data_IF_722896887728
#
_entry.id   IF_722896887728
#
_cell.length_a   1.000
_cell.length_b   1.000
_cell.length_c   1.000
_cell.angle_alpha   90.00
_cell.angle_beta   90.00
_cell.angle_gamma   90.00
#
_symmetry.space_group_name_H-M   'P 1'
#
loop_
_entity.id
_entity.type
_entity.pdbx_description
1 polymer ?
#
# COMPACT_ATOMS: atom_id res chain seq x y z
N UNK A 1 28.66 -16.96 19.36
CA UNK A 1 27.17 -16.76 20.02
C UNK A 1 26.81 -15.10 19.45
N UNK A 2 25.88 -14.92 18.50
CA UNK A 2 25.76 -13.62 17.95
C UNK A 2 25.11 -12.82 19.23
N UNK A 3 25.52 -11.86 19.75
CA UNK A 3 25.08 -10.61 20.62
C UNK A 3 23.75 -10.12 19.91
N UNK A 4 22.46 -10.15 20.28
CA UNK A 4 21.46 -8.91 19.68
C UNK A 4 22.11 -8.04 19.88
N UNK A 5 21.88 -6.61 19.21
CA UNK A 5 22.43 -5.43 19.46
C UNK A 5 21.39 -4.36 19.62
N UNK A 6 19.99 -4.96 18.60
CA UNK A 6 18.94 -3.86 18.39
C UNK A 6 17.66 -5.26 18.17
N UNK A 7 16.65 -4.93 18.88
CA UNK A 7 15.51 -5.63 18.22
C UNK A 7 14.81 -4.10 17.46
N UNK A 8 14.72 -4.39 16.10
CA UNK A 8 13.70 -3.69 15.25
C UNK A 8 11.88 -3.88 15.09
N UNK A 9 11.09 -3.41 16.07
CA UNK A 9 9.40 -3.14 15.12
C UNK A 9 9.59 -2.59 13.98
N UNK A 10 8.15 -3.32 13.18
CA UNK A 10 8.07 -2.43 12.08
C UNK A 10 6.82 -2.38 12.10
N UNK A 11 6.38 -1.33 11.78
CA UNK A 11 4.34 -1.10 11.62
C UNK A 11 4.90 -0.14 10.55
N UNK A 12 3.91 -1.17 9.59
CA UNK A 12 3.23 -0.80 8.04
C UNK A 12 2.17 -0.10 7.92
N UNK A 13 1.71 1.12 7.60
CA UNK A 13 0.52 2.09 7.95
C UNK A 13 -0.05 2.81 6.63
N UNK A 14 -0.97 3.02 5.94
CA UNK A 14 -1.58 3.34 4.63
C UNK A 14 -2.14 4.93 5.14
N UNK A 15 -3.02 4.66 6.41
CA UNK A 15 -3.30 5.78 7.28
C UNK A 15 -2.94 6.08 8.21
N UNK A 16 -2.55 7.22 8.83
CA UNK A 16 -2.36 8.30 10.01
C UNK A 16 -3.42 7.06 11.00
N UNK A 17 -2.86 6.84 12.31
CA UNK A 17 -3.08 6.17 13.43
C UNK A 17 -3.37 6.91 14.62
N UNK A 18 -4.24 7.62 15.61
CA UNK A 18 -3.94 8.74 16.44
C UNK A 18 -3.54 7.85 17.76
N UNK A 19 -3.94 6.20 18.03
CA UNK A 19 -3.31 5.58 18.90
C UNK A 19 -1.90 5.22 18.61
N UNK A 20 -1.53 5.51 17.17
CA UNK A 20 0.06 5.11 17.25
C UNK A 20 0.82 4.98 18.55
N UNK A 21 1.38 6.05 19.36
CA UNK A 21 2.12 6.19 19.81
C UNK A 21 1.55 5.55 21.19
N UNK A 22 0.80 5.35 21.63
CA UNK A 22 0.02 4.30 22.49
C UNK A 22 0.12 2.87 21.96
N UNK A 23 0.30 2.04 21.05
CA UNK A 23 0.60 0.91 20.45
C UNK A 23 1.76 0.87 20.41
N UNK A 24 2.54 1.38 19.88
CA UNK A 24 4.01 1.36 19.65
C UNK A 24 4.75 0.90 21.30
N UNK A 25 4.39 2.13 22.38
CA UNK A 25 5.07 2.24 23.87
C UNK A 25 4.51 0.67 24.42
N UNK A 26 3.34 -0.07 24.00
CA UNK A 26 2.94 -1.13 24.45
C UNK A 26 3.70 -2.13 23.53
N UNK A 27 3.87 -2.21 22.57
CA UNK A 27 4.70 -2.95 21.84
C UNK A 27 5.89 -3.46 22.24
N UNK A 28 6.94 -2.15 22.00
CA UNK A 28 8.24 -1.92 22.93
C UNK A 28 7.89 -2.15 24.07
N UNK A 29 7.44 -1.90 25.26
CA UNK A 29 7.30 -2.82 26.54
C UNK A 29 7.29 -4.15 26.56
N UNK A 30 6.66 -4.47 25.76
CA UNK A 30 6.07 -6.15 25.81
C UNK A 30 7.44 -6.99 25.23
N UNK A 31 8.02 -6.20 24.38
CA UNK A 31 9.53 -6.95 23.93
C UNK A 31 10.53 -6.78 25.09
N UNK A 32 10.46 -5.90 25.70
CA UNK A 32 11.57 -5.79 26.74
C UNK A 32 10.98 -6.78 28.03
N UNK A 33 9.55 -6.54 28.08
CA UNK A 33 9.23 -7.85 29.22
C UNK A 33 9.89 -9.37 28.55
N UNK A 34 9.66 -9.50 27.58
CA UNK A 34 10.36 -10.56 27.15
C UNK A 34 11.38 -11.04 27.35
N UNK A 35 12.31 -10.15 27.06
CA UNK A 35 13.68 -10.28 27.04
C UNK A 35 13.85 -9.86 28.77
N UNK A 36 13.63 -9.77 29.77
CA UNK A 36 13.48 -9.57 31.25
C UNK A 36 12.83 -11.33 32.03
N UNK A 37 12.32 -11.78 30.97
CA UNK A 37 11.89 -13.54 31.39
C UNK A 37 12.49 -13.95 31.05
N UNK A 38 13.50 -13.98 30.22
CA UNK A 38 14.12 -14.98 30.02
C UNK A 38 15.42 -15.33 31.16
N UNK A 39 14.92 -16.57 31.41
CA UNK A 39 16.15 -17.21 32.56
C UNK A 39 17.65 -17.22 31.91
N UNK A 40 18.62 -16.13 32.80
CA UNK A 40 19.66 -16.06 33.01
C UNK A 40 20.13 -14.49 32.42
N UNK A 41 19.10 -13.95 31.87
CA UNK A 41 19.48 -12.66 30.83
C UNK A 41 19.88 -11.61 31.49
N UNK A 42 21.42 -11.48 31.20
CA UNK A 42 22.18 -10.23 32.17
C UNK A 42 22.16 -8.83 31.44
N UNK A 43 21.49 -9.14 29.75
CA UNK A 43 22.10 -7.76 28.99
C UNK A 43 20.99 -7.58 28.35
N UNK A 44 20.22 -6.65 27.98
CA UNK A 44 18.93 -6.12 27.15
C UNK A 44 19.51 -5.17 25.58
N UNK A 45 18.56 -5.74 25.10
CA UNK A 45 19.10 -5.60 23.21
C UNK A 45 17.81 -4.15 23.51
N UNK A 46 18.38 -3.01 22.96
CA UNK A 46 17.73 -1.78 22.67
C UNK A 46 16.31 -2.61 21.64
N UNK A 47 15.19 -1.84 21.85
CA UNK A 47 14.18 -2.23 21.06
C UNK A 47 13.92 -0.62 19.93
N UNK A 48 13.44 -0.83 19.15
CA UNK A 48 13.81 0.55 18.11
C UNK A 48 11.79 -0.04 17.02
N UNK A 49 11.09 0.43 17.04
CA UNK A 49 10.37 0.30 16.55
C UNK A 49 9.88 1.68 15.48
N UNK A 50 9.94 1.24 14.19
CA UNK A 50 9.76 2.18 13.01
C UNK A 50 8.63 2.17 12.47
N UNK A 51 7.91 3.06 11.70
CA UNK A 51 5.98 3.82 11.37
C UNK A 51 6.69 3.94 9.80
N UNK A 52 6.75 2.24 8.92
CA UNK A 52 6.60 3.08 7.38
C UNK A 52 5.64 3.49 7.10
N UNK A 53 4.91 4.37 6.94
CA UNK A 53 3.61 5.28 6.11
C UNK A 53 3.55 5.04 4.86
N UNK A 54 2.83 4.50 4.48
CA UNK A 54 2.82 4.99 3.10
C UNK A 54 1.25 5.86 2.23
N UNK A 55 0.72 6.19 2.99
CA UNK A 55 -0.06 7.43 2.49
C UNK A 55 0.35 8.47 1.83
N UNK A 56 -0.67 9.35 1.28
CA UNK A 56 -0.35 10.40 0.10
C UNK A 56 -0.29 11.60 0.76
N UNK A 57 -0.64 11.40 2.33
CA UNK A 57 -0.43 12.68 2.93
C UNK A 57 0.74 12.41 4.08
N UNK A 58 1.43 13.58 4.34
CA UNK A 58 2.86 13.38 5.31
C UNK A 58 2.08 13.30 6.79
N UNK A 59 2.62 12.61 7.39
CA UNK A 59 2.37 12.19 8.87
C UNK A 59 2.57 13.10 9.70
N UNK A 60 2.49 14.22 9.97
CA UNK A 60 2.90 15.80 10.39
C UNK A 60 2.87 15.67 12.07
N UNK A 61 1.59 15.06 12.49
CA UNK A 61 1.19 15.34 13.78
C UNK A 61 1.11 14.16 14.61
N UNK A 62 0.44 13.89 16.05
CA UNK A 62 0.39 13.12 16.98
C UNK A 62 1.64 11.49 17.08
N UNK A 63 2.92 12.00 16.54
CA UNK A 63 3.79 11.25 16.63
C UNK A 63 3.97 11.61 17.99
N UNK A 64 4.00 12.10 19.18
CA UNK A 64 4.28 11.68 20.62
C UNK A 64 3.18 11.32 21.02
N UNK A 65 3.49 10.85 21.91
CA UNK A 65 2.70 10.39 23.21
C UNK A 65 1.89 11.48 24.35
N UNK A 66 2.19 12.35 24.04
CA UNK A 66 1.36 13.41 24.97
C UNK A 66 0.45 14.40 23.98
N UNK A 67 0.51 14.36 22.34
CA UNK A 67 -0.23 14.78 21.95
C UNK A 67 -1.33 13.84 21.30
N UNK A 68 -1.46 12.52 22.13
CA UNK A 68 -2.70 11.87 22.04
C UNK A 68 -2.89 11.40 23.64
N UNK A 69 -2.81 11.68 24.20
CA UNK A 69 -3.22 11.88 26.04
C UNK A 69 -4.34 13.01 26.26
N UNK A 70 -5.15 12.80 27.28
CA UNK A 70 -5.46 14.16 27.91
C UNK A 70 -4.68 14.89 28.80
N UNK A 71 -4.35 16.38 28.07
CA UNK A 71 -3.58 17.26 28.84
C UNK A 71 -3.93 18.05 30.42
N UNK A 72 -5.02 17.73 30.92
CA UNK A 72 -5.75 18.74 31.92
C UNK A 72 -5.33 18.33 32.98
N UNK A 73 -4.36 17.40 33.72
CA UNK A 73 -4.02 17.19 34.96
C UNK A 73 -2.51 16.93 35.13
N UNK A 74 -1.95 16.83 34.55
CA UNK A 74 0.07 16.26 34.79
C UNK A 74 0.83 17.20 34.90
N UNK A 75 1.78 17.14 35.66
CA UNK A 75 2.93 17.81 36.06
C UNK A 75 3.98 17.31 35.09
N UNK A 76 4.16 17.73 33.85
CA UNK A 76 4.69 18.17 32.90
C UNK A 76 6.15 16.86 32.89
N UNK A 77 6.81 17.49 33.96
CA UNK A 77 7.88 17.24 34.51
C UNK A 77 8.53 15.32 35.13
N UNK A 78 6.88 15.10 35.20
CA UNK A 78 7.00 13.91 35.65
C UNK A 78 6.56 12.58 34.45
N UNK A 79 6.24 13.53 33.22
CA UNK A 79 6.22 12.83 31.91
C UNK A 79 6.81 12.24 31.45
N UNK A 80 7.06 11.03 30.99
CA UNK A 80 7.87 10.32 29.79
C UNK A 80 7.45 9.95 28.55
N UNK A 81 7.50 10.86 28.34
CA UNK A 81 7.41 11.12 26.73
C UNK A 81 7.89 10.43 25.61
N UNK A 82 6.53 9.15 24.79
CA UNK A 82 7.28 8.59 23.85
C UNK A 82 7.03 9.08 22.91
N UNK A 83 8.15 8.98 21.79
CA UNK A 83 8.21 9.56 20.46
C UNK A 83 8.40 8.63 19.20
N UNK A 84 6.91 8.87 18.38
CA UNK A 84 7.51 7.62 16.93
C UNK A 84 8.39 8.11 16.48
N UNK A 85 9.10 6.60 15.87
CA UNK A 85 10.13 6.44 14.35
C UNK A 85 8.98 6.77 13.35
N UNK A 86 8.41 7.76 12.52
CA UNK A 86 7.85 7.78 11.52
C UNK A 86 8.82 8.19 10.31
N UNK A 87 8.47 7.06 9.11
CA UNK A 87 9.42 7.22 7.70
C UNK A 87 8.17 7.58 6.86
N UNK A 88 7.83 8.55 6.13
CA UNK A 88 7.02 8.78 5.20
C UNK A 88 7.35 8.40 3.53
N UNK A 89 7.40 7.40 3.38
CA UNK A 89 7.96 6.59 2.15
C UNK A 89 7.12 7.38 1.27
N UNK A 90 6.28 7.95 0.55
CA UNK A 90 5.92 8.73 -0.06
C UNK A 90 6.45 10.46 -0.47
N UNK A 91 7.67 10.83 0.50
CA UNK A 91 8.48 11.72 0.95
C UNK A 91 9.86 11.31 0.86
N UNK A 92 10.24 10.20 0.86
CA UNK A 92 11.47 10.18 0.39
C UNK A 92 11.95 10.65 -0.91
N UNK A 93 13.19 11.26 -0.57
CA UNK A 93 14.27 12.10 -1.50
C UNK A 93 14.93 10.77 -2.67
N UNK A 94 15.28 11.46 -3.75
CA UNK A 94 15.71 10.81 -4.35
C UNK A 94 17.10 9.93 -3.92
N UNK A 95 18.14 10.46 -3.32
CA UNK A 95 19.09 10.15 -2.23
C UNK A 95 18.93 9.23 -1.48
N UNK A 96 17.62 9.28 -0.65
CA UNK A 96 17.18 8.19 0.47
C UNK A 96 16.60 6.84 -0.32
N UNK A 97 15.90 7.34 -1.43
CA UNK A 97 15.58 5.81 -2.35
C UNK A 97 16.95 5.37 -2.68
N UNK A 98 18.05 5.92 -3.35
CA UNK A 98 19.15 5.29 -3.80
C UNK A 98 19.90 4.67 -2.62
N UNK A 99 20.15 4.84 -1.33
CA UNK A 99 20.51 4.21 -0.28
C UNK A 99 19.58 2.20 0.00
N UNK A 100 18.64 2.42 -0.98
CA UNK A 100 17.70 1.03 -0.84
C UNK A 100 18.63 -0.19 -1.79
N UNK A 101 18.68 -1.26 -1.31
CA UNK A 101 19.82 -2.21 -1.82
C UNK A 101 18.85 -3.00 -2.44
N UNK A 102 17.70 -3.13 -1.49
CA UNK A 102 16.62 -4.51 -1.94
C UNK A 102 15.48 -3.97 -2.60
N UNK A 103 14.61 -4.47 -3.36
CA UNK A 103 13.53 -4.49 -4.17
C UNK A 103 12.14 -3.10 -3.38
N UNK A 104 12.68 -2.79 -2.22
CA UNK A 104 11.97 -1.57 -1.15
C UNK A 104 12.62 -0.24 -2.08
N UNK A 105 13.59 -0.04 -2.82
CA UNK A 105 14.01 1.32 -3.42
C UNK A 105 13.02 1.04 -4.71
N UNK A 106 12.38 0.20 -5.42
CA UNK A 106 11.65 0.13 -6.12
C UNK A 106 10.35 0.87 -5.84
N UNK A 107 10.24 -0.12 -4.70
CA UNK A 107 8.65 0.47 -4.18
C UNK A 107 8.46 1.85 -3.58
N UNK A 108 9.48 2.09 -2.92
CA UNK A 108 9.68 3.36 -2.70
C UNK A 108 9.73 4.80 -3.35
N UNK A 109 10.31 4.56 -4.71
CA UNK A 109 10.65 5.30 -6.66
C UNK A 109 8.48 5.22 -6.69
N UNK A 110 7.95 4.02 -6.52
CA UNK A 110 6.63 4.26 -6.83
C UNK A 110 5.59 4.84 -6.03
N UNK A 111 5.63 4.66 -4.41
CA UNK A 111 5.17 5.56 -3.86
C UNK A 111 5.29 6.82 -3.88
N UNK A 112 6.57 7.80 -4.23
CA UNK A 112 6.94 8.84 -3.96
C UNK A 112 6.42 9.38 -5.80
N UNK A 113 6.75 9.06 -6.87
CA UNK A 113 6.03 8.84 -8.25
C UNK A 113 4.97 9.18 -8.14
N UNK A 114 3.79 8.14 -7.64
CA UNK A 114 2.52 8.16 -7.40
C UNK A 114 2.26 9.79 -6.90
N UNK A 115 2.37 10.27 -5.53
CA UNK A 115 2.55 10.73 -4.57
C UNK A 115 2.42 12.21 -5.91
N UNK A 116 3.53 12.41 -6.47
CA UNK A 116 3.57 13.20 -7.74
C UNK A 116 3.11 13.40 -8.79
N UNK A 117 1.89 12.68 -8.82
CA UNK A 117 1.13 12.60 -9.74
C UNK A 117 1.78 12.39 -11.51
N UNK A 118 2.96 11.38 -11.08
CA UNK A 118 3.34 11.18 -12.38
C UNK A 118 2.43 9.97 -13.00
N UNK A 119 1.97 10.29 -14.24
CA UNK A 119 1.32 9.45 -14.81
C UNK A 119 2.01 8.09 -15.74
N UNK A 120 3.07 8.20 -15.63
CA UNK A 120 3.94 6.78 -16.27
C UNK A 120 4.89 6.65 -15.40
N UNK A 121 5.28 5.68 -14.76
CA UNK A 121 6.05 5.34 -13.50
C UNK A 121 6.92 4.04 -14.08
N UNK A 122 8.34 4.78 -14.20
CA UNK A 122 9.71 4.32 -14.73
C UNK A 122 10.25 3.80 -14.03
N UNK A 123 10.69 2.46 -14.14
CA UNK A 123 11.37 1.98 -12.94
C UNK A 123 11.94 0.72 -13.94
N UNK A 124 12.96 0.62 -14.46
CA UNK A 124 13.73 -0.80 -15.59
C UNK A 124 14.66 -1.71 -14.41
N UNK A 125 14.44 -1.01 -12.98
CA UNK A 125 15.17 -2.15 -12.16
C UNK A 125 14.91 -3.18 -12.17
N UNK A 126 15.55 -4.50 -12.08
CA UNK A 126 15.24 -5.77 -12.02
C UNK A 126 14.50 -6.09 -10.79
N UNK A 127 13.42 -6.76 -10.49
CA UNK A 127 12.76 -7.17 -9.57
C UNK A 127 13.16 -8.68 -9.04
N UNK A 128 13.91 -8.89 -7.57
CA UNK A 128 14.16 -9.82 -7.35
C UNK A 128 13.09 -11.19 -6.82
N UNK A 129 12.12 -10.10 -6.23
CA UNK A 129 10.84 -10.82 -5.05
C UNK A 129 9.71 -10.57 -5.98
N UNK A 130 9.56 -10.79 -6.95
CA UNK A 130 8.51 -10.40 -7.75
C UNK A 130 7.30 -10.96 -6.86
N UNK A 131 6.48 -12.11 -6.22
CA UNK A 131 5.61 -12.39 -5.76
C UNK A 131 5.33 -11.66 -4.53
N UNK A 132 6.13 -11.29 -3.44
CA UNK A 132 6.34 -10.61 -2.67
C UNK A 132 6.14 -9.48 -2.96
N UNK A 133 6.48 -8.90 -3.72
CA UNK A 133 6.65 -6.99 -3.70
C UNK A 133 5.05 -6.97 -4.44
N UNK A 134 4.12 -7.98 -5.23
CA UNK A 134 2.79 -7.66 -5.98
C UNK A 134 1.90 -8.06 -4.79
N UNK A 135 1.94 -8.72 -3.77
CA UNK A 135 1.39 -8.80 -2.53
C UNK A 135 1.36 -7.46 -1.68
N UNK A 136 2.76 -6.90 -1.23
CA UNK A 136 3.27 -5.88 -1.24
C UNK A 136 1.74 -4.82 -1.54
N UNK A 137 2.19 -4.90 -2.80
CA UNK A 137 1.69 -3.49 -4.03
C UNK A 137 0.08 -3.69 -3.36
N UNK A 138 -0.75 -4.44 -3.66
CA UNK A 138 -2.24 -4.45 -3.52
C UNK A 138 -2.49 -4.60 -2.21
N UNK A 139 -1.34 -4.42 -1.39
CA UNK A 139 -1.87 -4.09 0.48
C UNK A 139 -1.72 -2.69 0.41
N UNK A 140 -0.96 -2.12 0.69
CA UNK A 140 -0.24 -0.51 0.95
C UNK A 140 -0.37 0.01 -0.60
N UNK A 141 -0.69 0.33 -1.65
CA UNK A 141 -0.87 1.03 -2.83
C UNK A 141 -2.35 0.54 -2.91
N UNK A 142 -3.34 -0.08 -2.39
CA UNK A 142 -4.52 0.35 -2.74
C UNK A 142 -5.12 0.03 -3.94
N UNK A 143 -4.48 -0.77 -4.61
CA UNK A 143 -4.45 -0.56 -6.49
C UNK A 143 -4.70 -2.17 -6.46
N UNK A 144 -6.26 -2.38 -6.84
CA UNK A 144 -6.88 -3.57 -7.47
C UNK A 144 -5.67 -4.38 -9.06
N UNK A 145 -5.59 -2.91 -9.51
CA UNK A 145 -4.57 -3.91 -10.67
C UNK A 145 -3.52 -5.16 -10.50
N UNK A 146 -2.96 -4.63 -9.39
CA UNK A 146 -1.78 -5.75 -8.75
C UNK A 146 -2.72 -6.98 -8.14
N UNK A 147 -4.10 -7.19 -8.54
CA UNK A 147 -4.59 -8.35 -8.09
C UNK A 147 -4.18 -8.98 -9.21
N UNK A 148 -3.56 -10.32 -9.28
CA UNK A 148 -3.78 -11.91 -9.93
C UNK A 148 -3.29 -11.16 -11.36
N UNK A 149 -2.06 -10.56 -11.54
CA UNK A 149 -1.30 -10.34 -12.39
C UNK A 149 -0.21 -11.89 -12.77
N UNK A 150 -0.73 -12.12 -14.62
CA UNK A 150 0.56 -12.74 -15.06
C UNK A 150 1.01 -11.86 -15.40
N UNK A 151 2.36 -11.47 -14.51
CA UNK A 151 3.40 -10.14 -15.13
C UNK A 151 4.51 -11.14 -16.49
N UNK A 152 4.43 -10.68 -17.21
CA UNK A 152 5.13 -10.93 -18.50
C UNK A 152 6.82 -10.22 -18.45
N UNK A 153 7.81 -11.15 -18.69
CA UNK A 153 9.06 -11.00 -18.93
C UNK A 153 9.57 -9.60 -19.65
N UNK A 154 10.35 -8.80 -19.51
CA UNK A 154 10.76 -7.92 -20.92
C UNK A 154 11.71 -8.67 -21.75
N UNK A 155 12.07 -8.09 -22.50
CA UNK A 155 13.04 -9.00 -23.73
C UNK A 155 14.36 -9.26 -23.06
N UNK A 156 14.40 -8.87 -21.78
CA UNK A 156 15.84 -8.85 -21.26
C UNK A 156 15.73 -10.48 -20.21
N UNK A 157 14.52 -11.30 -19.97
CA UNK A 157 13.63 -11.61 -19.25
C UNK A 157 13.24 -11.60 -17.92
N UNK A 158 13.68 -10.11 -18.05
CA UNK A 158 13.77 -9.76 -15.80
C UNK A 158 11.87 -9.34 -15.98
N UNK A 159 11.83 -9.01 -14.96
CA UNK A 159 10.28 -8.26 -14.24
C UNK A 159 10.70 -6.75 -13.68
N UNK A 160 10.02 -5.66 -13.97
CA UNK A 160 10.36 -4.88 -13.90
C UNK A 160 9.20 -4.16 -13.51
N UNK A 161 9.27 -3.26 -12.48
CA UNK A 161 7.66 -2.01 -12.27
C UNK A 161 7.34 -1.73 -13.56
N UNK A 162 7.78 -1.30 -14.65
CA UNK A 162 7.50 -1.05 -15.74
C UNK A 162 6.63 -2.31 -16.66
N UNK A 163 6.96 -3.22 -16.59
CA UNK A 163 6.51 -4.38 -16.85
C UNK A 163 5.35 -5.04 -16.13
N UNK A 164 5.12 -4.58 -14.79
CA UNK A 164 4.06 -4.92 -13.83
C UNK A 164 3.17 -3.80 -14.01
N UNK A 165 3.16 -2.66 -14.42
CA UNK A 165 2.20 -1.55 -14.63
C UNK A 165 1.73 -1.82 -15.87
N UNK A 166 2.20 -2.12 -17.01
CA UNK A 166 1.97 -1.94 -18.14
C UNK A 166 1.23 -3.57 -18.19
N UNK A 167 1.61 -4.28 -17.64
CA UNK A 167 0.53 -6.20 -17.35
C UNK A 167 -0.72 -5.45 -16.60
N UNK A 168 -0.91 -4.51 -16.12
CA UNK A 168 -2.40 -4.01 -15.27
C UNK A 168 -3.09 -2.75 -15.98
N UNK A 169 -2.09 -2.36 -17.05
CA UNK A 169 -3.06 -1.58 -17.81
C UNK A 169 -3.69 -2.13 -18.70
N UNK A 170 -2.82 -3.04 -19.36
CA UNK A 170 -3.50 -4.09 -20.58
C UNK A 170 -4.57 -4.60 -20.05
N UNK A 171 -4.50 -5.52 -19.05
CA UNK A 171 -5.66 -6.27 -18.56
C UNK A 171 -6.82 -5.40 -18.45
N UNK A 172 -6.70 -4.08 -17.15
CA UNK A 172 -7.55 -3.33 -17.53
C UNK A 172 -8.34 -2.76 -18.76
N UNK A 173 -7.70 -2.65 -19.40
CA UNK A 173 -7.99 -2.23 -21.05
C UNK A 173 -9.45 -3.53 -21.80
N UNK A 174 -8.66 -4.86 -21.32
CA UNK A 174 -9.29 -5.81 -22.24
C UNK A 174 -10.37 -6.17 -21.35
N UNK A 175 -10.47 -6.04 -20.07
CA UNK A 175 -11.75 -6.27 -18.92
C UNK A 175 -12.84 -5.34 -19.43
N UNK A 176 -12.39 -3.82 -19.74
CA UNK A 176 -13.09 -2.93 -20.55
C UNK A 176 -13.50 -2.72 -21.35
N UNK A 177 -13.02 -3.36 -22.37
CA UNK A 177 -13.66 -3.75 -23.66
C UNK A 177 -14.50 -5.02 -23.30
N UNK A 178 -14.23 -5.91 -22.81
CA UNK A 178 -14.76 -6.79 -22.31
C UNK A 178 -16.66 -6.82 -22.00
N UNK A 179 -16.45 -6.01 -20.73
CA UNK A 179 -17.65 -5.30 -20.30
C UNK A 179 -18.46 -4.89 -20.97
N UNK A 180 -17.54 -3.76 -21.77
CA UNK A 180 -17.99 -2.66 -23.11
C UNK A 180 -19.08 -3.62 -24.41
N UNK A 181 -18.15 -4.56 -24.49
CA UNK A 181 -19.25 -5.56 -25.69
C UNK A 181 -20.49 -5.87 -25.04
N UNK A 182 -20.46 -6.74 -23.69
CA UNK A 182 -21.20 -7.50 -23.26
C UNK A 182 -22.68 -6.49 -22.94
N UNK A 183 -22.18 -5.61 -22.42
CA UNK A 183 -23.17 -4.03 -22.25
C UNK A 183 -24.08 -3.76 -23.27
N UNK A 184 -23.02 -3.60 -24.22
CA UNK A 184 -23.71 -3.48 -25.79
C UNK A 184 -24.41 -4.09 -26.52
N UNK A 185 -23.78 -5.27 -26.20
CA UNK A 185 -25.21 -6.45 -27.07
C UNK A 185 -26.14 -6.35 -26.46
N UNK A 186 -26.20 -6.52 -24.94
CA UNK A 186 -27.53 -6.80 -23.70
C UNK A 186 -28.36 -5.79 -23.91
N UNK A 187 -27.77 -4.57 -23.91
CA UNK A 187 -28.81 -3.12 -24.52
C UNK A 187 -29.31 -3.41 -25.64
N UNK A 188 -28.48 -3.55 -26.81
CA UNK A 188 -28.78 -3.50 -28.38
C UNK A 188 -30.10 -4.45 -28.59
N UNK A 189 -29.42 -5.81 -28.12
CA UNK A 189 -30.97 -7.07 -27.90
C UNK A 189 -31.83 -6.36 -27.38
N UNK A 190 -32.05 -5.73 -25.93
CA UNK A 190 -33.22 -5.25 -25.31
C UNK A 190 -34.16 -4.25 -26.44
N UNK A 191 -32.91 -2.97 -26.54
CA UNK A 191 -33.49 -2.52 -27.85
C UNK A 191 -34.45 -2.83 -29.32
N UNK A 192 -33.80 -3.56 -29.52
CA UNK A 192 -34.16 -4.33 -31.00
C UNK A 192 -35.57 -5.07 -30.47
N UNK A 193 -36.00 -5.72 -29.32
CA UNK A 193 -36.98 -6.25 -28.99
C UNK A 193 -37.59 -5.30 -28.64
N UNK A 194 -37.98 -4.17 -27.76
CA UNK A 194 -39.10 -3.15 -28.16
C UNK A 194 -39.14 -2.75 -29.36
N UNK A 195 -38.38 -2.20 -30.38
CA UNK A 195 -38.90 -1.71 -31.58
C UNK A 195 -39.38 -3.04 -32.25
N UNK A 196 -39.01 -4.45 -32.45
CA UNK A 196 -39.38 -5.07 -32.75
C UNK A 196 -40.93 -5.57 -32.20
N UNK A 197 -41.81 -5.94 -30.73
CA UNK A 197 -43.04 -5.77 -30.75
C UNK A 197 -43.66 -3.92 -30.80
N UNK A 198 -43.01 -3.23 -30.93
CA UNK A 198 -44.03 -2.03 -31.68
C UNK A 198 -44.21 -1.56 -32.59
N UNK A 199 -43.66 -2.56 -33.31
CA UNK A 199 -43.72 -2.50 -34.90
C UNK A 199 -44.72 -3.55 -35.38
N UNK A 200 -44.80 -4.76 -34.25
CA UNK A 200 -45.83 -5.59 -34.53
C UNK A 200 -47.15 -5.20 -34.26
N UNK A 201 -47.32 -4.26 -33.15
CA UNK A 201 -48.34 -3.48 -32.81
C UNK A 201 -49.01 -3.15 -33.61
N UNK A 202 -48.35 -1.95 -34.27
CA UNK A 202 -48.73 -1.15 -35.24
C UNK A 202 -49.41 -1.70 -36.65
N UNK A 203 -48.45 -2.80 -37.05
CA UNK A 203 -48.86 -3.93 -38.21
C UNK A 203 -50.43 -4.14 -38.20
N UNK A 204 -50.57 -4.94 -36.23
CA UNK A 204 -51.82 -5.65 -36.09
C UNK A 204 -52.98 -4.64 -36.18
N UNK A 205 -52.58 -3.07 -35.95
CA UNK A 205 -53.52 -2.31 -35.74
C UNK A 205 -54.31 -1.79 -37.11
N UNK A 206 -53.16 -1.85 -38.15
CA UNK A 206 -53.42 -1.63 -39.67
C UNK A 206 -54.35 -2.64 -40.68
N UNK A 207 -54.60 -4.01 -40.01
CA UNK A 207 -55.63 -4.89 -40.61
C UNK A 207 -56.90 -5.30 -39.37
N UNK A 208 -57.65 -4.32 -38.71
CA UNK A 208 -58.42 -3.85 -38.22
C UNK A 208 -59.43 -3.04 -38.83
#
# INVERSE_FOLDING_TARGET
MYKRQVLFGIENQTIKDKKMPLRVIAYDGASYRSQMLKKGAKEFCKVITLILHFGDNQWKDDKELREVINQESVNEELFQNYKLNVFDIAYLTEEQIKMFQSDFGIIADYFVKRRKGYKTIENHKPIKHVDEMLKFMRIFAEDERFLQLDVKKNEEGEVTMCTILDTAINKGIEQGISQGISQGITQGIAQGKIIGENATLQLSLIHI
#
